data_IF_076712434970
#
_entry.id   IF_076712434970
#
_cell.length_a   1.000
_cell.length_b   1.000
_cell.length_c   1.000
_cell.angle_alpha   90.00
_cell.angle_beta   90.00
_cell.angle_gamma   90.00
#
_symmetry.space_group_name_H-M   'P 1'
#
loop_
_entity.id
_entity.type
_entity.pdbx_description
1 polymer ?
#
# COMPACT_ATOMS: atom_id res chain seq x y z
N UNK A 1 28.01 -2.27 -4.41
CA UNK A 1 26.86 -1.66 -3.31
C UNK A 1 25.61 -2.63 -2.92
N UNK A 2 25.19 -3.05 -2.12
CA UNK A 2 23.11 -3.55 -2.00
C UNK A 2 22.23 -2.31 -2.49
N UNK A 3 21.60 -3.08 -3.36
CA UNK A 3 20.36 -2.48 -3.65
C UNK A 3 19.59 -2.79 -2.77
N UNK A 4 18.63 -1.44 -2.51
CA UNK A 4 18.21 -1.42 -1.70
C UNK A 4 16.35 -1.53 -1.90
N UNK A 5 15.75 -1.96 -1.62
CA UNK A 5 14.15 -2.05 -1.74
C UNK A 5 13.00 -1.32 -0.63
N UNK A 6 12.24 -0.93 -0.92
CA UNK A 6 11.18 0.23 -0.29
C UNK A 6 9.92 -0.11 -0.66
N UNK A 7 9.46 -0.28 0.50
CA UNK A 7 7.72 -0.54 0.10
C UNK A 7 7.27 0.77 0.75
N UNK A 8 6.72 1.32 -0.33
CA UNK A 8 5.66 2.44 0.17
C UNK A 8 4.27 2.79 -1.02
N UNK A 9 3.60 3.89 -0.10
CA UNK A 9 2.41 4.70 -1.31
C UNK A 9 2.83 5.71 -2.02
N UNK A 10 3.50 6.32 -1.36
CA UNK A 10 4.19 8.07 -2.11
C UNK A 10 2.65 8.76 -2.12
N UNK A 11 1.72 8.78 -1.36
CA UNK A 11 0.25 9.05 -1.46
C UNK A 11 0.20 10.53 -0.42
N UNK A 12 0.76 11.93 -0.35
CA UNK A 12 1.63 11.90 -1.60
C UNK A 12 3.17 11.77 -1.09
N UNK A 13 3.97 11.56 -2.14
CA UNK A 13 5.78 11.53 -1.25
C UNK A 13 5.53 12.68 -0.82
N UNK A 14 6.72 13.22 0.19
CA UNK A 14 6.82 14.40 0.84
C UNK A 14 8.58 14.19 1.60
N UNK A 15 8.37 15.31 2.33
CA UNK A 15 9.87 15.32 3.14
C UNK A 15 10.17 14.12 4.10
N UNK A 16 9.45 13.25 4.69
CA UNK A 16 9.70 11.91 5.65
C UNK A 16 9.94 11.05 4.43
N UNK A 17 9.32 10.79 3.27
CA UNK A 17 9.86 9.65 2.39
C UNK A 17 11.95 10.33 2.04
N UNK A 18 11.72 11.66 1.95
CA UNK A 18 12.95 12.04 1.05
C UNK A 18 14.20 11.59 2.46
N UNK A 19 13.62 12.12 3.28
CA UNK A 19 14.68 11.61 4.65
C UNK A 19 15.03 10.15 4.36
N UNK A 20 14.25 9.19 4.37
CA UNK A 20 14.12 7.73 4.89
C UNK A 20 15.08 7.26 3.02
N UNK A 21 15.31 8.28 1.58
CA UNK A 21 15.96 8.00 1.02
C UNK A 21 17.26 8.50 0.85
N UNK A 22 17.55 9.63 1.91
CA UNK A 22 18.60 10.47 2.06
C UNK A 22 19.44 9.33 3.54
N UNK A 23 18.63 8.81 3.99
CA UNK A 23 19.58 7.99 5.44
C UNK A 23 19.50 7.03 4.63
N UNK A 24 19.17 6.16 4.24
CA UNK A 24 19.49 4.75 2.62
C UNK A 24 20.99 5.22 2.29
N UNK A 25 21.20 6.00 1.75
CA UNK A 25 22.32 6.16 0.71
C UNK A 25 23.01 6.88 1.72
N UNK A 26 23.18 7.58 2.91
CA UNK A 26 24.48 7.47 3.90
C UNK A 26 24.78 6.40 4.43
N UNK A 27 23.78 5.85 5.10
CA UNK A 27 24.31 4.63 5.46
C UNK A 27 24.79 3.53 4.43
N UNK A 28 24.21 3.32 3.39
CA UNK A 28 25.10 1.93 2.71
C UNK A 28 25.96 2.50 1.20
N UNK A 29 25.89 3.94 0.92
CA UNK A 29 26.63 4.84 0.30
C UNK A 29 25.78 5.54 -0.91
N UNK A 30 26.24 6.43 -1.40
CA UNK A 30 25.31 7.59 -2.62
C UNK A 30 25.19 6.84 -3.72
N UNK A 31 26.09 6.03 -4.32
CA UNK A 31 25.83 5.05 -5.57
C UNK A 31 24.62 3.28 -5.19
N UNK A 32 24.22 3.30 -3.75
CA UNK A 32 23.29 2.44 -3.72
C UNK A 32 22.29 2.36 -4.73
N UNK A 33 21.65 1.83 -5.36
CA UNK A 33 20.49 1.43 -6.00
C UNK A 33 19.65 1.34 -5.38
N UNK A 34 18.13 1.86 -5.47
CA UNK A 34 17.02 2.03 -4.67
C UNK A 34 15.46 1.70 -5.46
N UNK A 35 15.16 0.72 -4.89
CA UNK A 35 13.99 -0.24 -5.43
C UNK A 35 12.91 0.35 -4.88
N UNK A 36 11.73 0.90 -5.18
CA UNK A 36 10.56 0.55 -4.74
C UNK A 36 9.34 -0.25 -5.51
N UNK A 37 8.88 -0.96 -4.44
CA UNK A 37 7.33 -1.45 -4.22
C UNK A 37 6.39 -0.35 -3.97
N UNK A 38 5.65 -0.27 -5.04
CA UNK A 38 5.17 1.19 -5.19
C UNK A 38 3.48 0.71 -4.86
N UNK A 39 2.25 1.10 -4.04
CA UNK A 39 1.24 0.81 -4.24
C UNK A 39 0.35 1.46 -5.81
N UNK A 40 -0.28 0.70 -6.39
CA UNK A 40 -0.60 1.45 -7.84
C UNK A 40 -1.68 2.31 -7.79
N UNK A 41 -2.71 2.34 -8.18
CA UNK A 41 -3.84 3.68 -8.05
C UNK A 41 -4.64 3.50 -7.31
N UNK A 42 -4.49 2.48 -6.23
CA UNK A 42 -5.06 2.04 -5.08
C UNK A 42 -4.30 1.87 -3.92
N UNK A 43 -4.65 2.35 -2.57
CA UNK A 43 -4.07 2.51 -1.61
C UNK A 43 -4.56 1.52 -0.32
N UNK A 44 -3.56 1.31 0.63
CA UNK A 44 -3.63 0.35 1.99
C UNK A 44 -5.12 0.64 2.69
N UNK A 45 -5.39 1.91 3.05
CA UNK A 45 -6.46 2.64 3.75
C UNK A 45 -7.84 2.22 2.86
N UNK A 46 -7.85 1.94 1.68
CA UNK A 46 -9.32 1.45 1.02
C UNK A 46 -9.44 3.03 0.28
N UNK A 47 -8.73 3.67 -0.35
CA UNK A 47 -9.09 5.15 -0.83
C UNK A 47 -8.06 4.98 -2.43
N UNK A 48 -8.95 5.93 -3.27
CA UNK A 48 -7.94 5.96 -4.45
C UNK A 48 -6.36 6.40 -4.23
N UNK A 49 -5.31 6.64 -4.58
CA UNK A 49 -4.29 7.85 -4.22
C UNK A 49 -4.82 8.92 -5.06
N UNK A 50 -3.85 9.94 -4.40
CA UNK A 50 -4.69 11.42 -4.77
C UNK A 50 -4.06 11.51 -6.07
N UNK A 51 -3.24 10.68 -6.29
CA UNK A 51 -2.73 11.00 -8.39
C UNK A 51 -2.17 9.81 -8.42
N UNK A 52 -2.52 9.51 -9.88
CA UNK A 52 -1.98 8.14 -10.57
C UNK A 52 -0.57 7.68 -10.35
N UNK A 53 -0.63 6.45 -10.58
CA UNK A 53 0.72 5.44 -10.49
C UNK A 53 1.98 6.25 -10.79
N UNK A 54 1.65 6.43 -12.36
CA UNK A 54 2.65 7.04 -13.01
C UNK A 54 3.03 8.67 -12.48
N UNK A 55 2.16 9.26 -12.44
CA UNK A 55 2.24 10.96 -11.81
C UNK A 55 3.34 10.74 -10.35
N UNK A 56 3.10 9.59 -9.75
CA UNK A 56 3.69 9.04 -7.98
C UNK A 56 5.08 8.51 -8.62
N UNK A 57 5.06 7.73 -9.91
CA UNK A 57 6.24 7.35 -9.76
C UNK A 57 7.48 8.03 -10.24
N UNK A 58 6.62 9.18 -10.90
CA UNK A 58 8.32 9.82 -11.81
C UNK A 58 8.33 11.59 -10.84
N UNK A 59 7.51 11.59 -9.58
CA UNK A 59 7.65 12.38 -8.35
C UNK A 59 8.92 11.32 -7.19
N UNK A 60 8.87 10.09 -6.84
CA UNK A 60 9.60 9.03 -6.62
C UNK A 60 10.93 9.12 -7.08
N UNK A 61 10.53 9.13 -8.58
CA UNK A 61 12.33 8.79 -9.42
C UNK A 61 12.85 10.51 -9.11
N UNK A 62 12.39 11.40 -9.23
CA UNK A 62 12.94 12.77 -9.13
C UNK A 62 13.49 13.22 -7.52
N UNK A 63 12.91 12.26 -6.53
CA UNK A 63 13.79 12.24 -5.10
C UNK A 63 14.65 11.01 -4.85
N UNK A 64 15.10 10.30 -6.15
CA UNK A 64 16.33 9.40 -6.13
C UNK A 64 15.64 8.47 -5.73
N UNK A 65 14.65 7.64 -5.83
CA UNK A 65 14.11 6.29 -6.36
C UNK A 65 15.06 6.04 -7.80
N UNK A 66 15.21 4.46 -7.91
CA UNK A 66 16.16 4.63 -9.30
C UNK A 66 14.84 3.62 -10.14
N UNK A 67 14.07 2.60 -9.35
CA UNK A 67 13.05 1.95 -10.10
C UNK A 67 12.01 1.93 -9.12
N UNK A 68 11.18 1.97 -9.93
CA UNK A 68 9.54 1.79 -9.13
C UNK A 68 8.97 0.76 -9.91
N UNK A 69 8.50 -0.68 -9.28
CA UNK A 69 7.56 -1.68 -9.46
C UNK A 69 5.83 -1.49 -9.03
N UNK A 70 5.29 -1.75 -9.66
CA UNK A 70 3.81 -1.71 -9.13
C UNK A 70 3.88 -2.54 -8.26
N UNK A 71 2.34 -2.45 -6.68
CA UNK A 71 2.36 -3.13 -6.19
C UNK A 71 1.18 -3.79 -6.58
N UNK A 72 0.87 -4.41 -6.97
CA UNK A 72 -0.87 -4.45 -7.42
C UNK A 72 -2.08 -4.69 -6.62
N UNK A 73 -3.12 -3.87 -7.16
CA UNK A 73 -4.42 -3.18 -6.18
C UNK A 73 -4.79 -4.65 -5.40
N UNK A 74 -4.87 -5.82 -5.71
CA UNK A 74 -5.28 -6.87 -4.95
C UNK A 74 -4.23 -6.98 -3.58
N UNK A 75 -2.90 -6.50 -3.51
CA UNK A 75 -1.85 -6.52 -2.32
C UNK A 75 -1.78 -5.17 -2.23
N UNK A 76 -2.18 -4.15 -2.59
CA UNK A 76 -2.24 -2.66 -1.91
C UNK A 76 -2.97 -2.56 -1.37
N UNK A 77 -4.40 -2.73 -1.88
CA UNK A 77 -5.39 -2.54 -0.80
C UNK A 77 -6.14 -3.26 0.27
N UNK A 78 -5.17 -4.03 0.37
CA UNK A 78 -5.23 -5.04 1.16
C UNK A 78 -4.75 -5.01 3.00
N UNK A 79 -5.00 -5.67 4.14
CA UNK A 79 -4.88 -5.71 5.40
C UNK A 79 -3.28 -5.61 5.53
N UNK A 80 -2.60 -5.40 6.44
CA UNK A 80 -1.46 -5.71 7.14
C UNK A 80 -0.47 -6.67 6.12
N UNK A 81 -1.37 -7.97 6.52
CA UNK A 81 -0.34 -8.90 6.42
C UNK A 81 -0.25 -9.11 4.73
N UNK A 82 -1.36 -9.30 4.03
CA UNK A 82 -1.26 -8.88 2.31
C UNK A 82 -0.46 -8.38 1.48
N UNK A 83 -0.78 -7.36 2.10
CA UNK A 83 0.28 -6.11 1.96
C UNK A 83 1.67 -6.05 2.37
N UNK A 84 2.10 -6.86 2.98
CA UNK A 84 3.65 -7.00 3.46
C UNK A 84 3.89 -8.01 2.52
N UNK A 85 3.41 -9.24 2.73
CA UNK A 85 3.43 -10.43 1.90
C UNK A 85 3.85 -10.02 0.24
N UNK A 86 2.92 -9.34 -0.59
CA UNK A 86 2.75 -8.16 -1.64
C UNK A 86 4.41 -7.73 -1.87
N UNK A 87 4.66 -6.73 -1.26
CA UNK A 87 5.54 -5.93 -1.18
C UNK A 87 7.42 -6.65 -1.35
N UNK A 88 7.11 -6.93 0.15
CA UNK A 88 8.59 -8.11 -0.18
C UNK A 88 8.31 -8.95 -1.03
N UNK A 89 7.46 -9.98 -0.95
CA UNK A 89 7.21 -10.97 -2.20
C UNK A 89 7.61 -10.35 -3.62
N UNK A 90 7.35 -9.24 -4.08
CA UNK A 90 7.68 -8.18 -5.08
C UNK A 90 9.28 -8.01 -5.57
N UNK A 91 9.79 -7.46 -4.37
CA UNK A 91 11.42 -6.88 -4.35
C UNK A 91 11.71 -8.29 -4.04
N UNK A 92 11.71 -9.32 -4.09
CA UNK A 92 12.65 -10.50 -3.38
C UNK A 92 12.47 -11.23 -4.88
N UNK A 93 11.58 -10.83 -5.67
CA UNK A 93 11.43 -11.41 -7.23
C UNK A 93 12.09 -10.86 -7.78
N UNK A 94 12.72 -9.72 -7.92
CA UNK A 94 13.29 -9.10 -8.79
C UNK A 94 14.70 -9.74 -8.21
N UNK A 95 15.51 -10.57 -7.37
CA UNK A 95 16.86 -10.79 -7.49
C UNK A 95 17.93 -10.03 -7.56
N UNK A 96 17.45 -8.80 -7.32
CA UNK A 96 18.78 -7.82 -7.39
C UNK A 96 18.78 -6.69 -5.93
N UNK A 97 17.11 -7.25 -5.32
CA UNK A 97 17.17 -6.15 -3.86
C UNK A 97 18.02 -7.03 -2.65
N UNK A 98 18.69 -5.81 -1.77
CA UNK A 98 19.59 -7.16 -1.24
C UNK A 98 19.09 -7.04 0.72
N UNK A 99 18.52 -5.52 0.78
CA UNK A 99 17.70 -4.93 1.58
C UNK A 99 16.51 -4.60 1.58
N UNK A 100 15.40 -4.98 2.58
CA UNK A 100 14.52 -4.08 2.86
C UNK A 100 14.30 -3.11 3.80
N UNK A 101 14.13 -2.13 3.53
CA UNK A 101 14.41 -0.37 4.36
C UNK A 101 13.30 -0.14 4.32
N UNK A 102 12.87 0.32 6.15
CA UNK A 102 11.87 0.57 6.40
C UNK A 102 11.26 1.36 7.75
N UNK A 103 10.81 2.44 8.03
CA UNK A 103 10.30 3.22 8.84
C UNK A 103 9.67 2.41 10.35
N UNK A 104 10.39 2.46 11.11
CA UNK A 104 9.46 2.29 12.72
C UNK A 104 9.58 3.50 13.03
N UNK A 105 8.98 3.28 14.16
CA UNK A 105 8.36 4.56 15.55
C UNK A 105 9.94 4.96 16.28
N UNK A 106 10.70 4.07 16.55
CA UNK A 106 11.81 4.01 17.34
C UNK A 106 12.84 4.16 16.66
N UNK A 107 12.87 3.44 15.21
CA UNK A 107 14.55 2.76 14.63
C UNK A 107 15.02 1.70 15.14
N UNK A 108 14.74 0.89 15.97
CA UNK A 108 15.10 -0.36 16.61
C UNK A 108 14.69 -1.35 16.06
N UNK A 109 15.09 -2.57 15.34
CA UNK A 109 14.73 -3.60 14.63
C UNK A 109 14.74 -4.61 15.85
N UNK A 110 15.41 -4.56 16.74
CA UNK A 110 15.12 -6.28 17.97
C UNK A 110 13.97 -5.89 18.14
N UNK A 111 13.19 -4.94 18.95
CA UNK A 111 11.79 -5.31 19.37
C UNK A 111 10.96 -5.89 18.38
N UNK A 112 11.06 -5.28 17.34
CA UNK A 112 10.27 -5.85 16.14
C UNK A 112 10.30 -7.23 15.87
N UNK A 113 11.66 -7.87 15.83
CA UNK A 113 11.97 -8.84 15.93
C UNK A 113 11.64 -9.71 16.49
N UNK A 114 11.99 -9.66 18.10
CA UNK A 114 10.71 -10.09 19.01
C UNK A 114 9.46 -10.54 18.53
N UNK A 115 9.29 -9.20 18.49
CA UNK A 115 7.58 -9.25 18.36
C UNK A 115 7.42 -10.77 16.92
N UNK A 116 8.06 -10.51 15.85
CA UNK A 116 7.75 -11.26 14.61
C UNK A 116 8.21 -12.83 15.05
N UNK A 117 9.10 -13.24 15.65
CA UNK A 117 9.30 -14.26 16.64
C UNK A 117 8.16 -14.64 17.02
N UNK A 118 7.79 -14.24 18.31
CA UNK A 118 6.37 -14.25 19.19
C UNK A 118 5.01 -14.76 18.41
N UNK A 119 4.82 -14.08 17.37
CA UNK A 119 3.65 -13.75 16.48
C UNK A 119 3.91 -15.17 15.79
N UNK A 120 4.96 -16.10 15.18
CA UNK A 120 5.32 -17.07 14.42
C UNK A 120 5.22 -18.04 15.46
N UNK A 121 4.94 -18.31 16.93
CA UNK A 121 5.07 -18.88 17.96
C UNK A 121 3.90 -19.99 18.28
N UNK A 122 4.15 -21.38 18.04
CA UNK A 122 2.94 -22.22 18.75
C UNK A 122 2.18 -21.48 19.97
N UNK A 123 2.86 -20.98 21.22
CA UNK A 123 2.80 -20.31 22.06
C UNK A 123 1.42 -18.93 21.81
N UNK A 124 2.10 -18.46 20.75
CA UNK A 124 1.03 -17.26 20.99
C UNK A 124 -0.71 -17.75 20.18
N UNK A 125 -0.16 -19.30 19.06
CA UNK A 125 -0.99 -19.62 18.44
C UNK A 125 -2.25 -19.75 19.58
N UNK A 126 -1.82 -20.20 20.71
CA UNK A 126 -2.87 -20.81 22.17
C UNK A 126 -3.39 -19.62 22.64
N UNK A 127 -2.59 -18.69 22.97
CA UNK A 127 -3.11 -17.11 23.10
C UNK A 127 -3.77 -16.27 22.70
N UNK A 128 -3.37 -16.30 21.58
CA UNK A 128 -4.87 -15.73 20.34
C UNK A 128 -5.90 -16.48 20.48
N UNK A 129 -5.97 -17.64 20.49
CA UNK A 129 -7.08 -18.65 20.59
C UNK A 129 -7.95 -18.32 21.88
N UNK A 130 -7.18 -18.71 23.06
CA UNK A 130 -8.02 -18.10 24.09
C UNK A 130 -8.31 -16.58 24.28
N UNK A 131 -7.94 -15.52 23.99
CA UNK A 131 -8.05 -14.10 23.95
C UNK A 131 -9.53 -14.07 22.86
N UNK A 132 -9.58 -15.10 21.62
CA UNK A 132 -10.76 -14.45 20.67
C UNK A 132 -11.90 -15.48 21.43
N UNK A 133 -11.50 -16.39 22.19
CA UNK A 133 -12.82 -17.14 22.52
C UNK A 133 -12.82 -16.51 23.97
N UNK A 134 -12.87 -15.98 24.28
CA UNK A 134 -12.71 -14.28 25.69
C UNK A 134 -13.87 -13.30 25.20
N UNK A 135 -14.06 -13.21 23.58
CA UNK A 135 -14.95 -12.38 22.79
C UNK A 135 -14.08 -11.10 22.05
N UNK A 136 -12.70 -11.15 22.39
CA UNK A 136 -11.91 -10.10 21.97
C UNK A 136 -12.16 -9.74 20.57
N UNK A 137 -11.89 -8.45 19.80
CA UNK A 137 -11.68 -8.15 18.56
C UNK A 137 -10.21 -8.76 17.74
N UNK A 138 -10.33 -9.20 16.72
CA UNK A 138 -8.78 -9.52 16.73
C UNK A 138 -7.61 -8.56 16.86
N UNK A 139 -7.79 -7.34 16.66
CA UNK A 139 -6.47 -6.40 17.00
C UNK A 139 -6.48 -6.86 18.48
N UNK A 140 -7.46 -6.44 19.76
CA UNK A 140 -7.31 -6.65 20.96
C UNK A 140 -6.87 -8.12 21.52
N UNK A 141 -7.15 -9.67 20.73
CA UNK A 141 -6.78 -10.51 20.91
C UNK A 141 -5.04 -10.69 20.75
N UNK A 142 -4.91 -10.17 19.49
CA UNK A 142 -3.36 -10.02 18.94
C UNK A 142 -2.45 -9.43 19.70
N UNK A 143 -3.13 -8.16 20.50
CA UNK A 143 -2.00 -7.55 20.93
C UNK A 143 -2.49 -7.98 23.19
N UNK A 144 -3.48 -8.50 23.19
CA UNK A 144 -3.50 -9.17 24.64
C UNK A 144 -2.44 -10.46 24.80
N UNK A 145 -2.37 -11.55 23.34
CA UNK A 145 -2.14 -12.69 23.65
C UNK A 145 -0.21 -11.52 23.12
N UNK A 146 0.10 -11.09 22.64
CA UNK A 146 1.60 -10.64 22.43
C UNK A 146 2.01 -9.95 24.01
N UNK A 147 0.97 -9.31 24.90
CA UNK A 147 1.16 -8.68 26.46
C UNK A 147 1.89 -10.12 26.98
N UNK A 148 0.90 -11.35 27.29
CA UNK A 148 1.27 -12.03 27.74
C UNK A 148 2.55 -13.14 27.58
N UNK A 149 2.79 -12.86 26.38
CA UNK A 149 4.19 -13.69 26.10
C UNK A 149 5.80 -12.60 26.30
N UNK A 150 5.45 -11.57 26.09
CA UNK A 150 6.46 -10.75 25.64
C UNK A 150 6.57 -9.12 27.00
N UNK A 151 5.33 -9.43 27.38
CA UNK A 151 5.27 -8.11 28.17
C UNK A 151 5.40 -6.68 28.18
N UNK A 152 5.63 -5.69 28.12
CA UNK A 152 5.77 -4.16 27.87
C UNK A 152 7.01 -4.55 27.03
N UNK A 153 7.79 -5.65 26.10
CA UNK A 153 8.22 -5.45 24.73
C UNK A 153 6.86 -5.78 23.62
N UNK A 154 5.67 -6.40 24.08
CA UNK A 154 4.72 -5.76 23.01
C UNK A 154 3.85 -5.27 22.56
N UNK A 155 4.41 -3.63 23.09
CA UNK A 155 3.81 -2.36 22.68
C UNK A 155 3.98 -1.72 21.63
N UNK A 156 5.38 -2.73 21.44
CA UNK A 156 5.77 -2.22 19.67
C UNK A 156 4.31 -1.98 18.72
N UNK A 157 3.54 -3.00 18.95
CA UNK A 157 2.37 -3.62 18.03
C UNK A 157 1.38 -2.63 18.10
N UNK A 158 1.18 -1.97 19.25
CA UNK A 158 0.26 -0.78 19.16
C UNK A 158 0.43 0.25 17.96
N UNK A 159 1.83 0.29 17.65
CA UNK A 159 2.03 1.62 16.82
C UNK A 159 1.78 0.96 15.09
N UNK A 160 1.49 1.80 14.34
CA UNK A 160 1.22 1.26 12.75
C UNK A 160 2.31 1.36 12.26
N UNK A 161 3.30 2.17 11.87
CA UNK A 161 4.44 1.69 11.66
C UNK A 161 5.18 0.35 11.93
N UNK A 162 5.30 -0.18 13.43
CA UNK A 162 5.83 -0.97 14.07
C UNK A 162 5.30 -2.44 13.21
N UNK A 163 4.04 -2.13 13.71
CA UNK A 163 3.00 -3.15 12.96
C UNK A 163 3.32 -3.82 11.91
N UNK A 164 2.99 -2.62 11.01
CA UNK A 164 3.67 -2.80 9.33
C UNK A 164 4.92 -3.77 9.54
N UNK A 165 6.15 -2.91 10.14
CA UNK A 165 7.45 -3.13 10.47
C UNK A 165 7.78 -5.25 10.07
N UNK A 166 7.13 -5.13 11.63
CA UNK A 166 6.73 -6.58 11.75
C UNK A 166 5.66 -7.50 10.79
N UNK A 167 5.08 -7.27 10.28
CA UNK A 167 4.40 -7.79 8.58
C UNK A 167 5.77 -8.29 8.02
N UNK A 168 6.17 -7.22 7.60
CA UNK A 168 7.38 -7.69 6.61
C UNK A 168 8.85 -8.45 7.44
N UNK A 169 9.07 -8.51 8.65
CA UNK A 169 9.63 -9.52 8.96
C UNK A 169 9.17 -11.35 8.78
N UNK A 170 7.73 -11.23 9.12
CA UNK A 170 6.98 -12.25 9.09
C UNK A 170 6.87 -12.76 7.69
N UNK A 171 6.85 -11.44 6.78
CA UNK A 171 6.48 -11.81 4.82
C UNK A 171 8.14 -12.53 4.88
N UNK A 172 9.03 -11.89 5.20
CA UNK A 172 10.42 -12.13 4.46
C UNK A 172 10.93 -13.74 4.90
N UNK A 173 10.65 -14.31 6.81
CA UNK A 173 10.37 -15.60 6.91
C UNK A 173 9.87 -16.56 5.72
N UNK A 174 8.24 -15.85 5.89
CA UNK A 174 7.51 -16.74 5.20
C UNK A 174 7.64 -17.42 3.95
N UNK A 175 8.10 -16.24 3.19
CA UNK A 175 8.70 -16.15 1.69
C UNK A 175 10.02 -16.90 1.50
N UNK A 176 10.73 -17.44 2.80
CA UNK A 176 12.40 -17.28 2.70
C UNK A 176 13.00 -16.59 2.10
N UNK A 177 12.29 -15.11 1.81
CA UNK A 177 13.21 -14.26 0.60
C UNK A 177 14.44 -14.00 1.48
N UNK A 178 15.38 -13.67 0.56
CA UNK A 178 16.62 -13.12 1.16
C UNK A 178 17.31 -12.10 1.22
N UNK A 179 16.12 -11.45 1.82
CA UNK A 179 16.17 -9.76 2.38
C UNK A 179 16.50 -9.24 4.04
N UNK A 180 17.45 -8.56 3.79
CA UNK A 180 18.37 -7.83 4.78
C UNK A 180 17.36 -7.05 5.38
N UNK A 181 16.52 -7.24 6.93
CA UNK A 181 15.83 -6.25 7.05
C UNK A 181 16.40 -4.96 7.83
N UNK A 182 16.26 -3.33 7.56
CA UNK A 182 16.76 -2.39 7.81
C UNK A 182 15.43 -1.41 8.54
N UNK A 183 15.69 -0.92 9.62
CA UNK A 183 14.95 0.05 9.92
C UNK A 183 15.17 1.44 9.96
N UNK A 184 14.59 2.50 9.92
CA UNK A 184 15.24 3.86 10.51
C UNK A 184 14.09 4.27 11.85
N UNK A 185 14.52 5.57 12.36
CA UNK A 185 13.25 5.98 12.94
C UNK A 185 12.58 7.28 12.43
N UNK A 186 11.69 6.97 12.45
CA UNK A 186 10.18 8.01 11.83
C UNK A 186 10.72 9.59 12.60
N UNK A 187 10.29 10.33 11.02
CA UNK A 187 10.42 11.80 11.80
C UNK A 187 9.12 12.62 11.45
N UNK A 188 8.75 13.19 12.77
CA UNK A 188 7.45 13.80 12.51
C UNK A 188 6.55 13.21 13.53
N UNK A 189 4.91 13.83 13.86
CA UNK A 189 3.80 13.37 14.37
C UNK A 189 3.50 12.13 14.21
N UNK A 190 3.05 11.61 15.35
CA UNK A 190 1.86 10.23 15.30
C UNK A 190 1.38 9.75 14.14
N UNK A 191 0.84 8.62 13.47
CA UNK A 191 -0.04 8.79 12.39
C UNK A 191 -1.17 9.13 12.03
N UNK A 192 -2.18 9.66 13.62
CA UNK A 192 -3.37 9.48 13.45
C UNK A 192 -3.62 11.25 14.13
N UNK A 193 -2.88 11.95 14.18
CA UNK A 193 -2.94 13.64 14.15
C UNK A 193 -2.64 14.20 13.31
N UNK A 194 -3.46 15.01 12.59
CA UNK A 194 -3.91 16.06 11.60
C UNK A 194 -2.39 16.87 12.47
N UNK A 195 -1.03 16.54 12.96
CA UNK A 195 0.39 17.17 13.66
C UNK A 195 0.88 17.49 12.02
N UNK A 196 1.24 18.53 12.34
CA UNK A 196 2.75 19.06 11.45
C UNK A 196 3.91 19.76 12.72
N UNK A 197 4.91 19.81 12.21
CA UNK A 197 5.76 20.39 12.68
C UNK A 197 6.18 21.15 11.43
N UNK A 198 7.11 22.17 11.77
CA UNK A 198 8.08 22.86 10.62
C UNK A 198 8.33 22.29 9.41
N UNK A 199 9.08 20.66 9.63
CA UNK A 199 9.57 20.19 8.61
C UNK A 199 8.53 18.55 7.91
N UNK A 200 7.89 18.60 8.97
CA UNK A 200 7.08 17.56 8.59
C UNK A 200 5.81 17.34 8.84
N UNK A 201 5.31 16.56 8.01
CA UNK A 201 3.74 16.89 7.89
C UNK A 201 3.00 14.74 7.95
N UNK A 202 2.07 14.52 8.27
CA UNK A 202 1.50 13.73 7.81
C UNK A 202 0.86 13.47 6.31
N UNK A 203 1.39 12.28 6.02
CA UNK A 203 0.38 12.16 4.44
C UNK A 203 -1.20 12.36 4.17
N UNK A 204 -1.88 12.49 5.24
CA UNK A 204 -3.10 12.57 6.15
C UNK A 204 -3.70 14.16 5.50
N UNK A 205 -2.94 14.75 6.56
CA UNK A 205 -3.01 16.45 6.36
C UNK A 205 -2.74 16.74 5.09
N UNK A 206 -1.55 16.28 4.11
CA UNK A 206 -1.22 16.82 2.97
C UNK A 206 -2.10 16.74 1.95
N UNK A 207 -2.42 15.52 1.57
CA UNK A 207 -4.01 15.28 1.33
C UNK A 207 -5.06 16.34 1.21
N UNK A 208 -5.38 16.37 2.56
CA UNK A 208 -6.48 17.37 3.03
C UNK A 208 -6.25 18.30 2.37
N UNK A 209 -5.24 19.63 2.55
CA UNK A 209 -4.56 20.18 1.83
C UNK A 209 -4.31 20.86 0.46
N UNK A 210 -3.83 20.00 0.08
CA UNK A 210 -3.89 19.24 -1.69
C UNK A 210 -5.21 19.36 -2.31
N UNK A 211 -6.31 19.05 -1.97
CA UNK A 211 -7.69 19.04 -1.89
C UNK A 211 -8.19 20.14 -2.09
N UNK A 212 -8.30 20.97 -0.85
CA UNK A 212 -8.57 22.00 -0.61
C UNK A 212 -8.10 23.10 -1.27
N UNK A 213 -6.69 23.34 -1.83
CA UNK A 213 -5.91 24.52 -2.87
C UNK A 213 -5.26 25.41 -2.17
N UNK A 214 -5.84 25.84 -1.15
CA UNK A 214 -5.34 26.88 -0.47
C UNK A 214 -3.94 27.19 0.17
N UNK A 215 -3.51 26.45 0.85
CA UNK A 215 -1.71 26.57 1.22
C UNK A 215 -0.93 26.08 0.55
N UNK A 216 0.49 26.86 1.22
CA UNK A 216 1.52 27.19 0.55
C UNK A 216 2.32 25.24 1.50
N UNK A 217 2.52 24.15 0.57
CA UNK A 217 2.85 22.96 1.10
C UNK A 217 4.63 23.02 0.98
N UNK A 218 5.41 24.08 1.13
CA UNK A 218 6.47 23.95 0.08
C UNK A 218 7.54 23.37 1.09
N UNK A 219 7.43 23.53 2.62
CA UNK A 219 8.05 22.66 3.95
C UNK A 219 8.27 21.55 3.39
N UNK A 220 7.22 20.91 3.08
CA UNK A 220 6.90 19.33 2.88
C UNK A 220 7.35 19.07 1.40
N UNK A 221 6.56 19.69 0.34
CA UNK A 221 6.87 19.62 -0.62
C UNK A 221 7.13 20.35 -2.01
N UNK A 222 8.08 20.05 -2.80
CA UNK A 222 8.24 20.82 -3.99
C UNK A 222 7.26 21.16 -4.45
N UNK A 223 7.67 22.48 -5.02
CA UNK A 223 6.33 23.35 -6.05
C UNK A 223 6.26 22.23 -7.10
N UNK A 224 7.12 21.94 -7.95
CA UNK A 224 6.78 21.24 -8.80
C UNK A 224 5.77 19.63 -8.65
N UNK A 225 5.99 19.25 -7.18
CA UNK A 225 4.82 18.29 -6.95
C UNK A 225 3.79 18.92 -6.63
N UNK A 226 3.87 20.04 -5.91
CA UNK A 226 2.36 20.59 -5.34
C UNK A 226 1.58 20.72 -6.78
N UNK A 227 2.22 21.47 -7.57
CA UNK A 227 1.37 21.69 -9.07
C UNK A 227 1.23 20.63 -9.62
N UNK A 228 1.67 19.52 -9.84
CA UNK A 228 1.35 18.41 -10.48
C UNK A 228 0.18 17.61 -9.28
N UNK A 229 0.23 17.51 -8.18
CA UNK A 229 -1.02 16.46 -7.64
C UNK A 229 -1.88 17.73 -7.46
N UNK A 230 -1.93 18.90 -7.10
CA UNK A 230 -3.18 19.85 -7.78
C UNK A 230 -3.78 20.08 -9.12
N UNK A 231 -3.09 19.26 -10.21
CA UNK A 231 -3.73 19.51 -11.08
C UNK A 231 -4.85 18.66 -11.53
N UNK A 232 -4.85 17.60 -11.09
CA UNK A 232 -6.14 16.72 -11.23
C UNK A 232 -5.98 15.39 -9.99
N UNK A 233 -6.89 15.71 -8.98
CA UNK A 233 -6.42 15.07 -7.66
C UNK A 233 -7.39 14.19 -7.74
N UNK A 234 -7.37 12.52 -7.42
CA UNK A 234 -8.02 11.61 -7.03
C UNK A 234 -9.08 12.05 -6.25
N UNK A 235 -9.94 11.69 -5.55
CA UNK A 235 -10.97 10.65 -4.49
C UNK A 235 -12.46 10.64 -4.38
N UNK A 236 -12.82 9.84 -3.52
CA UNK A 236 -14.36 9.33 -3.94
C UNK A 236 -14.63 10.08 -3.83
N UNK A 237 -14.73 11.40 -2.78
CA UNK A 237 -15.77 12.66 -3.06
C UNK A 237 -15.99 13.15 -4.55
N UNK A 238 -15.15 13.05 -5.76
CA UNK A 238 -15.44 13.16 -7.07
C UNK A 238 -16.84 12.27 -7.47
N UNK A 239 -17.17 10.75 -7.10
CA UNK A 239 -17.47 9.84 -7.76
C UNK A 239 -18.63 9.03 -7.01
N UNK A 240 -19.19 9.73 -5.61
CA UNK A 240 -19.90 9.01 -4.77
C UNK A 240 -20.64 8.16 -4.64
N UNK A 241 -21.63 8.77 -5.90
CA UNK A 241 -22.72 8.27 -6.91
C UNK A 241 -22.55 6.68 -7.37
N UNK A 242 -21.63 6.61 -8.01
CA UNK A 242 -20.52 5.54 -8.42
C UNK A 242 -20.53 4.61 -8.17
N UNK A 243 -20.17 4.80 -6.84
CA UNK A 243 -19.50 4.04 -5.71
C UNK A 243 -20.47 3.19 -4.96
N UNK A 244 -21.73 4.21 -4.04
CA UNK A 244 -22.66 3.67 -4.04
C UNK A 244 -23.61 2.52 -4.98
N UNK A 245 -23.90 3.46 -5.97
CA UNK A 245 -24.68 2.70 -7.07
C UNK A 245 -24.36 1.05 -7.46
N UNK A 246 -22.86 0.85 -7.27
CA UNK A 246 -22.27 -0.29 -7.64
C UNK A 246 -22.65 -1.40 -6.00
N UNK A 247 -22.23 -0.55 -5.15
CA UNK A 247 -22.65 -1.12 -4.10
C UNK A 247 -23.96 -1.40 -3.72
N UNK A 248 -25.15 -0.90 -3.85
CA UNK A 248 -26.47 -1.42 -4.04
C UNK A 248 -27.17 -2.34 -5.07
N UNK A 249 -26.14 -2.53 -5.81
CA UNK A 249 -26.25 -3.69 -6.38
C UNK A 249 -25.86 -4.78 -6.06
N UNK A 250 -25.11 -5.37 -5.00
CA UNK A 250 -24.21 -6.16 -4.35
C UNK A 250 -25.52 -6.48 -3.02
N UNK A 251 -25.46 -8.20 -3.20
CA UNK A 251 -26.32 -8.55 -1.74
C UNK A 251 -25.21 -9.11 -0.90
N UNK A 252 -25.77 -9.32 0.09
CA UNK A 252 -25.02 -10.02 1.12
C UNK A 252 -23.79 -11.18 0.87
N UNK A 253 -24.58 -11.61 -0.01
CA UNK A 253 -23.45 -13.08 -0.86
C UNK A 253 -22.22 -12.48 -1.13
N UNK A 254 -22.43 -11.39 -2.39
CA UNK A 254 -21.22 -10.33 -2.58
C UNK A 254 -20.57 -10.07 -1.65
N UNK A 255 -20.97 -9.35 -0.64
CA UNK A 255 -20.21 -8.86 0.08
C UNK A 255 -19.21 -10.02 1.23
N UNK A 256 -20.03 -11.29 1.13
CA UNK A 256 -19.56 -12.11 1.98
C UNK A 256 -18.04 -12.39 1.14
N UNK A 257 -18.28 -12.81 -0.07
CA UNK A 257 -17.05 -12.66 -1.21
C UNK A 257 -16.01 -11.36 -0.90
N UNK A 258 -16.13 -10.69 -0.23
CA UNK A 258 -14.85 -9.89 -0.36
C UNK A 258 -13.99 -10.32 0.75
N UNK A 259 -12.77 -9.54 1.00
CA UNK A 259 -11.90 -10.24 1.98
C UNK A 259 -11.85 -9.29 3.04
N UNK A 260 -11.51 -10.49 4.02
CA UNK A 260 -11.86 -9.88 5.12
C UNK A 260 -13.03 -9.10 5.68
N UNK A 261 -13.91 -10.02 5.04
CA UNK A 261 -15.45 -9.59 5.58
C UNK A 261 -16.20 -10.43 6.59
N UNK A 262 -15.87 -10.89 7.51
CA UNK A 262 -16.25 -12.15 8.29
C UNK A 262 -17.46 -11.70 9.86
N UNK A 263 -17.50 -12.56 10.78
CA UNK A 263 -18.46 -11.87 11.69
C UNK A 263 -19.45 -10.76 11.53
N UNK A 264 -20.46 -11.17 10.34
CA UNK A 264 -21.66 -10.52 10.38
C UNK A 264 -21.27 -9.31 9.36
N UNK A 265 -20.62 -8.89 9.15
CA UNK A 265 -20.23 -7.75 8.49
C UNK A 265 -20.51 -7.52 7.33
N UNK A 266 -21.28 -8.63 6.40
CA UNK A 266 -21.51 -8.55 5.36
C UNK A 266 -23.01 -8.17 5.34
N UNK A 267 -23.83 -8.53 5.96
CA UNK A 267 -24.80 -8.19 6.66
C UNK A 267 -25.39 -7.14 6.94
N UNK A 268 -24.63 -6.13 7.74
CA UNK A 268 -24.52 -4.96 8.26
C UNK A 268 -23.81 -3.47 7.05
N UNK A 269 -23.04 -4.47 6.06
CA UNK A 269 -23.22 -3.85 4.92
C UNK A 269 -23.90 -3.57 3.78
N UNK A 270 -24.85 -5.07 3.90
CA UNK A 270 -25.64 -5.45 2.77
C UNK A 270 -26.70 -3.68 3.35
N UNK A 271 -27.35 -4.43 4.65
CA UNK A 271 -28.66 -3.07 5.03
C UNK A 271 -27.74 -1.73 5.03
N UNK A 272 -26.77 -1.19 5.27
CA UNK A 272 -26.12 0.05 5.15
C UNK A 272 -26.32 1.10 3.94
N UNK A 273 -26.11 -0.07 2.70
CA UNK A 273 -25.98 0.53 1.71
C UNK A 273 -27.08 0.60 0.68
N UNK A 274 -28.42 0.29 1.60
CA UNK A 274 -29.51 0.50 0.72
C UNK A 274 -30.17 1.57 1.24
N UNK A 275 -29.37 2.44 2.45
CA UNK A 275 -30.23 3.56 3.10
C UNK A 275 -29.46 4.84 2.97
N UNK A 276 -27.91 4.59 3.03
CA UNK A 276 -26.65 5.59 2.96
C UNK A 276 -27.30 6.79 2.01
N UNK A 277 -27.32 8.04 2.31
CA UNK A 277 -27.37 9.08 1.26
C UNK A 277 -25.93 9.32 0.79
N UNK A 278 -24.98 9.24 1.65
CA UNK A 278 -23.49 9.67 1.39
C UNK A 278 -22.52 8.30 1.75
N UNK A 279 -21.21 8.61 1.32
CA UNK A 279 -19.79 7.36 1.56
C UNK A 279 -19.78 8.16 2.90
N UNK A 280 -19.87 8.88 3.69
CA UNK A 280 -19.88 9.02 5.02
C UNK A 280 -20.71 8.62 6.20
N UNK A 281 -21.79 9.05 5.45
CA UNK A 281 -23.20 7.58 6.32
C UNK A 281 -23.11 6.16 6.26
N UNK A 282 -22.80 5.94 5.06
CA UNK A 282 -22.30 4.59 5.15
C UNK A 282 -21.46 4.22 5.88
N UNK A 283 -20.14 4.65 5.71
CA UNK A 283 -18.95 5.03 6.84
C UNK A 283 -19.34 4.41 8.68
N UNK A 284 -20.28 5.95 8.67
CA UNK A 284 -20.87 5.61 9.86
C UNK A 284 -21.93 4.71 10.10
N UNK A 285 -22.46 4.15 9.43
CA UNK A 285 -23.65 3.02 9.38
C UNK A 285 -23.28 1.57 10.12
N UNK A 286 -21.49 1.69 9.38
CA UNK A 286 -21.11 0.41 9.58
C UNK A 286 -20.04 0.30 10.72
N UNK A 287 -19.04 1.47 10.95
CA UNK A 287 -18.41 1.72 11.97
C UNK A 287 -18.60 0.90 13.61
N UNK A 288 -17.75 0.28 13.80
CA UNK A 288 -18.31 0.13 15.80
C UNK A 288 -16.85 -0.31 15.99
N UNK A 289 -16.80 -0.30 17.45
CA UNK A 289 -15.40 -1.12 17.68
C UNK A 289 -14.88 -1.89 17.13
N UNK A 290 -15.61 -3.20 17.15
CA UNK A 290 -15.40 -4.54 16.25
C UNK A 290 -14.89 -4.21 14.81
N UNK A 291 -15.17 -3.29 13.98
CA UNK A 291 -15.28 -2.95 12.28
C UNK A 291 -14.42 -1.72 12.26
N UNK A 292 -13.26 -1.56 12.62
CA UNK A 292 -12.24 -0.05 12.45
C UNK A 292 -12.66 0.45 11.00
N UNK A 293 -12.29 1.72 10.47
CA UNK A 293 -12.65 2.47 9.88
C UNK A 293 -11.94 1.99 8.13
N UNK A 294 -10.57 2.02 8.52
CA UNK A 294 -9.62 1.18 7.61
C UNK A 294 -10.16 0.26 7.12
N UNK A 295 -10.61 -1.16 7.93
CA UNK A 295 -11.30 -2.06 7.07
C UNK A 295 -12.64 -1.93 6.51
N UNK A 296 -13.24 -1.36 6.75
CA UNK A 296 -14.96 -0.92 6.25
C UNK A 296 -14.30 -0.17 4.83
N UNK A 297 -13.57 0.67 4.59
CA UNK A 297 -12.94 1.25 3.63
C UNK A 297 -12.29 0.38 2.29
N UNK A 298 -11.59 -0.33 3.28
CA UNK A 298 -10.74 -1.73 2.06
C UNK A 298 -12.29 -2.00 1.52
N UNK A 299 -13.08 -2.78 2.10
CA UNK A 299 -14.51 -3.46 2.05
C UNK A 299 -15.31 -2.92 0.66
N UNK A 300 -15.46 -1.60 0.89
CA UNK A 300 -16.23 -0.71 -0.01
C UNK A 300 -15.00 -0.30 -1.21
N UNK A 301 -14.16 -0.22 -1.48
CA UNK A 301 -13.31 -0.48 -2.32
C UNK A 301 -13.39 -1.75 -3.33
N UNK A 302 -12.70 -2.36 -2.35
CA UNK A 302 -13.13 -3.95 -3.09
C UNK A 302 -14.93 -4.11 -4.13
N UNK A 303 -15.53 -3.53 -3.28
CA UNK A 303 -17.01 -3.74 -4.02
C UNK A 303 -17.11 -2.78 -5.17
N UNK A 304 -17.02 -1.70 -4.83
CA UNK A 304 -16.60 -0.63 -6.49
C UNK A 304 -15.74 -1.20 -7.26
N UNK A 305 -14.74 -2.15 -7.01
CA UNK A 305 -13.90 -2.47 -8.10
C UNK A 305 -14.09 -3.85 -8.43
N UNK A 306 -15.59 -4.72 -8.07
CA UNK A 306 -15.87 -5.24 -8.40
C UNK A 306 -14.71 -6.69 -7.97
N UNK A 307 -13.86 -6.58 -7.45
CA UNK A 307 -12.78 -7.83 -6.61
C UNK A 307 -13.50 -8.49 -5.65
N UNK A 308 -12.74 -9.66 -5.61
CA UNK A 308 -13.44 -10.37 -4.59
C UNK A 308 -11.84 -11.51 -3.44
N UNK A 309 -12.18 -12.07 -2.68
CA UNK A 309 -10.97 -13.11 -2.02
C UNK A 309 -10.28 -13.81 -3.27
N UNK A 310 -11.34 -14.47 -3.91
CA UNK A 310 -10.88 -15.30 -5.23
C UNK A 310 -9.72 -14.97 -6.08
N UNK A 311 -9.80 -13.53 -6.23
CA UNK A 311 -9.32 -12.58 -7.42
C UNK A 311 -7.78 -12.79 -7.34
N UNK A 312 -7.52 -12.87 -5.56
CA UNK A 312 -6.15 -12.44 -5.29
C UNK A 312 -4.92 -14.04 -5.43
N UNK A 313 -4.21 -13.83 -6.27
CA UNK A 313 -3.92 -15.32 -6.47
C UNK A 313 -3.02 -15.75 -5.22
N UNK A 314 -2.13 -16.98 -4.45
CA UNK A 314 -1.03 -17.12 -3.80
C UNK A 314 -0.14 -16.14 -4.21
N UNK A 315 0.52 -15.94 -5.15
CA UNK A 315 1.90 -15.40 -5.28
C UNK A 315 1.70 -14.26 -6.58
N UNK A 316 2.40 -13.06 -6.34
CA UNK A 316 2.51 -12.54 -7.38
C UNK A 316 2.92 -13.20 -8.88
N UNK A 317 2.44 -11.90 -10.19
CA UNK A 317 2.25 -13.13 -11.50
C UNK A 317 3.42 -12.48 -12.18
N UNK A 318 4.07 -11.12 -12.14
CA UNK A 318 4.56 -10.84 -12.66
C UNK A 318 5.40 -9.29 -11.58
N UNK A 319 6.48 -8.59 -12.31
CA UNK A 319 6.78 -7.20 -11.63
C UNK A 319 6.65 -6.78 -12.84
N UNK A 320 5.37 -5.35 -12.62
CA UNK A 320 5.07 -4.12 -13.64
C UNK A 320 6.09 -3.04 -13.08
N UNK A 321 6.54 -2.43 -14.40
CA UNK A 321 7.48 -1.38 -14.93
C UNK A 321 6.74 -0.29 -14.48
N UNK A 322 6.71 0.61 -13.27
CA UNK A 322 5.71 2.30 -13.89
C UNK A 322 7.17 3.69 -13.83
N UNK A 323 8.34 2.57 -13.63
CA UNK A 323 9.45 4.08 -13.87
C UNK A 323 10.72 3.88 -13.50
N UNK A 324 11.36 3.92 -14.06
CA UNK A 324 13.05 4.15 -13.84
C UNK A 324 14.31 5.04 -14.29
N UNK A 325 15.25 5.36 -13.44
CA UNK A 325 16.38 6.34 -14.19
C UNK A 325 17.40 5.38 -14.92
N UNK A 326 18.97 5.80 -15.28
CA UNK A 326 19.92 4.97 -15.75
C UNK A 326 20.13 4.54 -15.20
N UNK A 327 20.39 4.39 -14.02
CA UNK A 327 20.38 3.24 -12.64
C UNK A 327 19.62 1.90 -12.48
N UNK A 328 18.21 2.22 -12.70
CA UNK A 328 17.05 1.45 -12.52
C UNK A 328 16.93 0.85 -14.02
N UNK A 329 17.46 1.30 -14.99
CA UNK A 329 18.30 0.44 -16.48
C UNK A 329 19.31 -0.05 -16.46
N UNK A 330 20.38 -0.03 -15.27
CA UNK A 330 21.39 -1.07 -15.10
C UNK A 330 20.39 -2.56 -14.29
N UNK A 331 19.43 -2.36 -13.28
CA UNK A 331 18.63 -3.25 -12.37
C UNK A 331 18.16 -4.13 -13.59
N UNK A 332 16.88 -3.44 -14.80
CA UNK A 332 16.71 -3.74 -15.48
C UNK A 332 17.00 -4.67 -16.01
N UNK A 333 18.02 -4.73 -16.59
CA UNK A 333 19.53 -5.41 -17.56
C UNK A 333 19.44 -7.20 -16.51
N UNK A 334 20.14 -6.79 -15.25
CA UNK A 334 20.41 -7.93 -14.21
C UNK A 334 19.01 -8.76 -14.22
N UNK A 335 17.63 -8.20 -13.87
CA UNK A 335 16.40 -8.47 -13.68
C UNK A 335 16.34 -9.82 -14.60
N UNK A 336 16.97 -9.64 -16.20
CA UNK A 336 16.93 -10.22 -17.48
C UNK A 336 17.21 -12.08 -16.89
N UNK A 337 18.04 -12.14 -15.72
CA UNK A 337 18.66 -13.61 -15.03
C UNK A 337 18.36 -13.67 -14.00
N UNK A 338 18.01 -12.91 -12.93
CA UNK A 338 17.88 -12.70 -11.68
C UNK A 338 16.26 -12.87 -11.42
N UNK A 339 15.15 -12.09 -12.21
CA UNK A 339 14.30 -12.18 -11.55
C UNK A 339 13.48 -13.51 -11.85
N UNK A 340 12.58 -14.01 -10.48
CA UNK A 340 12.27 -15.00 -10.55
C UNK A 340 10.44 -14.95 -11.54
N UNK A 341 10.21 -13.80 -11.68
CA UNK A 341 8.52 -13.69 -11.96
C UNK A 341 9.23 -12.87 -13.52
N UNK A 342 8.43 -12.75 -14.85
CA UNK A 342 8.05 -12.20 -15.68
C UNK A 342 8.37 -10.34 -15.77
N UNK A 343 8.83 -9.79 -16.06
CA UNK A 343 8.91 -8.13 -15.53
C UNK A 343 8.65 -7.58 -17.25
N UNK A 344 7.36 -7.06 -16.23
CA UNK A 344 6.24 -6.53 -17.41
C UNK A 344 7.33 -4.72 -17.53
N UNK A 345 7.81 -4.25 -18.30
CA UNK A 345 7.76 -2.91 -18.98
C UNK A 345 6.90 -2.41 -19.77
N UNK A 346 6.50 -2.92 -20.86
CA UNK A 346 5.53 -2.50 -21.72
C UNK A 346 4.32 -3.46 -21.69
N UNK A 347 3.20 -2.54 -21.87
CA UNK A 347 1.75 -3.29 -21.65
C UNK A 347 1.41 -3.93 -22.70
N UNK A 348 1.63 -3.84 -24.19
CA UNK A 348 1.71 -4.54 -24.53
C UNK A 348 2.10 -6.05 -24.70
N UNK A 349 3.34 -6.18 -23.53
CA UNK A 349 3.79 -7.48 -23.28
C UNK A 349 3.12 -8.22 -22.56
N UNK A 350 2.19 -7.74 -21.83
CA UNK A 350 0.88 -8.81 -21.40
C UNK A 350 0.78 -10.02 -21.82
N UNK A 351 0.16 -9.97 -23.16
CA UNK A 351 -0.06 -10.89 -23.83
C UNK A 351 0.38 -11.99 -24.00
N UNK A 352 1.79 -11.89 -23.88
CA UNK A 352 2.68 -13.01 -23.52
C UNK A 352 2.60 -13.56 -22.24
N UNK A 353 1.85 -12.86 -20.83
CA UNK A 353 2.08 -13.99 -19.55
C UNK A 353 1.41 -15.01 -19.76
N UNK A 354 1.55 -15.78 -19.11
CA UNK A 354 0.89 -16.75 -18.49
C UNK A 354 -0.95 -16.84 -18.11
N UNK A 355 -1.90 -17.51 -18.75
CA UNK A 355 -3.10 -17.10 -18.50
C UNK A 355 -3.63 -16.06 -17.44
N UNK A 356 -3.62 -16.63 -16.05
CA UNK A 356 -3.56 -16.34 -14.73
C UNK A 356 -2.97 -14.93 -14.58
N UNK A 357 -1.62 -14.77 -14.85
CA UNK A 357 -0.93 -13.12 -15.18
C UNK A 357 -1.36 -12.60 -15.65
N UNK A 358 -1.96 -12.50 -16.81
CA UNK A 358 -2.88 -12.03 -18.34
C UNK A 358 -4.09 -11.57 -17.37
N UNK A 359 -5.00 -12.47 -16.70
CA UNK A 359 -5.87 -12.02 -15.38
C UNK A 359 -6.05 -11.30 -14.25
N UNK A 360 -5.24 -11.30 -13.85
CA UNK A 360 -4.50 -9.98 -13.04
C UNK A 360 -4.22 -9.09 -13.46
N UNK A 361 -3.18 -8.62 -14.92
CA UNK A 361 -3.14 -7.86 -15.97
C UNK A 361 -4.70 -6.93 -16.03
N UNK A 362 -5.25 -7.70 -16.38
CA UNK A 362 -6.86 -7.56 -16.83
C UNK A 362 -7.81 -6.41 -15.80
N UNK A 363 -7.55 -7.10 -14.76
CA UNK A 363 -7.87 -6.68 -13.34
C UNK A 363 -7.47 -5.55 -13.01
N UNK A 364 -6.13 -5.57 -13.23
CA UNK A 364 -5.50 -3.96 -12.60
C UNK A 364 -5.66 -3.28 -14.26
N UNK A 365 -6.04 -3.36 -15.47
CA UNK A 365 -6.58 -2.04 -15.97
C UNK A 365 -7.74 -1.85 -15.72
N UNK A 366 -8.56 -3.06 -15.72
CA UNK A 366 -10.24 -2.28 -14.86
C UNK A 366 -10.02 -1.32 -13.83
N UNK A 367 -8.87 -1.54 -12.63
CA UNK A 367 -9.17 -0.85 -12.08
C UNK A 367 -8.39 0.53 -12.06
N UNK A 368 -7.21 0.53 -12.83
CA UNK A 368 -7.14 1.85 -13.55
C UNK A 368 -7.98 2.83 -14.19
N UNK A 369 -8.62 2.06 -15.26
CA UNK A 369 -9.80 2.73 -15.92
C UNK A 369 -11.37 3.12 -14.41
N UNK A 370 -11.65 2.45 -13.41
CA UNK A 370 -12.31 3.11 -12.36
C UNK A 370 -11.90 4.05 -12.05
N UNK A 371 -10.13 4.03 -11.47
CA UNK A 371 -9.47 5.23 -10.79
C UNK A 371 -10.05 6.23 -11.56
N UNK A 372 -10.15 6.20 -12.94
CA UNK A 372 -10.39 7.50 -13.50
C UNK A 372 -11.15 8.43 -13.32
N UNK A 373 -12.50 7.71 -12.52
CA UNK A 373 -14.29 8.11 -11.85
C UNK A 373 -13.64 8.66 -10.85
N UNK A 374 -12.60 8.74 -10.48
CA UNK A 374 -12.27 9.28 -9.12
C UNK A 374 -11.03 10.93 -9.13
N UNK A 375 -11.16 11.09 -10.45
CA UNK A 375 -10.53 12.15 -10.66
C UNK A 375 -11.22 13.22 -10.34
N UNK A 376 -10.62 14.62 -10.67
CA UNK A 376 -11.80 15.85 -10.30
C UNK A 376 -12.35 16.01 -11.85
N UNK A 377 -11.37 16.26 -12.77
CA UNK A 377 -11.41 16.14 -14.67
C UNK A 377 -11.53 14.68 -15.10
N UNK A 378 -12.89 14.53 -14.82
CA UNK A 378 -12.92 12.93 -15.52
C UNK A 378 -13.09 13.05 -17.16
N UNK A 379 -12.90 14.25 -17.86
CA UNK A 379 -12.60 14.44 -18.89
C UNK A 379 -11.61 14.19 -20.40
N UNK A 380 -10.51 14.03 -19.21
CA UNK A 380 -9.28 13.97 -19.86
C UNK A 380 -8.54 13.00 -19.47
N UNK A 381 -9.54 11.12 -19.67
CA UNK A 381 -8.89 10.22 -19.26
C UNK A 381 -10.06 9.03 -20.49
N UNK A 382 -9.64 8.78 -21.20
CA UNK A 382 -10.44 7.88 -22.00
C UNK A 382 -10.65 6.42 -21.79
N UNK A 383 -10.35 6.23 -20.09
CA UNK A 383 -10.01 4.58 -19.47
C UNK A 383 -8.93 3.34 -20.54
N UNK A 384 -7.94 3.61 -20.95
CA UNK A 384 -6.82 3.44 -21.69
C UNK A 384 -6.00 3.20 -20.98
N UNK A 385 -5.19 3.72 -20.18
CA UNK A 385 -4.04 4.47 -19.51
C UNK A 385 -3.06 3.23 -19.28
N UNK A 386 -3.77 1.90 -18.82
CA UNK A 386 -3.39 0.91 -18.29
C UNK A 386 -2.29 0.10 -19.53
N UNK A 387 -3.50 0.32 -20.78
CA UNK A 387 -2.74 -0.34 -21.60
C UNK A 387 -1.68 0.38 -22.56
N UNK A 388 -2.08 2.29 -22.28
CA UNK A 388 -1.06 2.91 -23.54
C UNK A 388 -0.04 3.57 -22.89
N UNK A 389 0.07 3.32 -21.26
CA UNK A 389 0.98 4.07 -20.80
C UNK A 389 2.65 3.46 -20.48
N UNK A 390 3.76 3.81 -21.39
CA UNK A 390 4.80 3.49 -21.04
C UNK A 390 5.55 4.00 -19.44
N UNK A 391 6.37 3.21 -19.33
CA UNK A 391 6.96 3.80 -18.13
C UNK A 391 7.74 4.75 -18.06
N UNK A 392 7.53 5.94 -16.99
CA UNK A 392 8.45 7.06 -16.86
C UNK A 392 9.80 6.72 -16.70
N UNK A 393 10.66 7.80 -17.65
CA UNK A 393 12.00 7.74 -17.74
C UNK A 393 12.58 8.68 -17.34
N UNK A 394 13.20 8.79 -16.35
CA UNK A 394 14.10 9.99 -16.04
C UNK A 394 15.72 9.73 -16.43
N UNK A 395 16.01 10.71 -16.90
CA UNK A 395 17.72 11.13 -17.12
C UNK A 395 18.36 9.80 -17.89
N UNK A 396 17.70 10.00 -18.91
CA UNK A 396 17.80 8.72 -20.31
C UNK A 396 18.17 9.90 -21.47
#
# INVERSE_FOLDING_TARGET
MPTIGIIAEYNPFHSGHRHHIQTVRRTFGADSAIVCAMSGNWVQRGQPALADKWTRAALALAQGVDLVLELPTLWAAASAEPFARGGVGLLAATGVVDILSFGSEAGDLAPLQQAAHCLHSPAWKIELRRALDKGLSFPAARQAAATTLLGSAADCLGQPNNNLGVEYLLAIRALGAKLTPHTIPRLGADHDQAERDETHASASYLREKLLAGDEDLSPYLSHHAQKLLRADPADFAYCPRAVLARLRGMNETDFARLPDCGEGLSNRLSAAVQTAASLDELYRQVQTKRYPLARIRRLILWGFLGLTAADRPAALPYLRVLGFTHRGQALLRQMKTTATLPVLVKPAHAAKLPAHAQQVFQLEARCTSLYDLCRRDFGKTAGKNEWTQNPVRRGL
#
